data_IF_650176066039
#
_entry.id   IF_650176066039
#
_cell.length_a   1.000
_cell.length_b   1.000
_cell.length_c   1.000
_cell.angle_alpha   90.00
_cell.angle_beta   90.00
_cell.angle_gamma   90.00
#
_symmetry.space_group_name_H-M   'P 1'
#
loop_
_entity.id
_entity.type
_entity.pdbx_description
1 polymer ?
#
# COMPACT_ATOMS: atom_id res chain seq x y z
N UNK A 1 -13.18 -25.86 -22.88
CA UNK A 1 -13.02 -25.34 -21.69
C UNK A 1 -12.08 -25.09 -20.36
N UNK A 2 -10.82 -24.32 -20.33
CA UNK A 2 -9.59 -24.29 -19.60
C UNK A 2 -10.64 -24.82 -17.82
N UNK A 3 -11.40 -23.89 -17.84
CA UNK A 3 -11.99 -24.21 -16.24
C UNK A 3 -13.54 -24.58 -16.72
N UNK A 4 -14.21 -26.16 -16.48
CA UNK A 4 -15.35 -26.24 -16.56
C UNK A 4 -16.09 -26.48 -14.65
N UNK A 5 -17.60 -26.51 -14.77
CA UNK A 5 -18.01 -26.81 -13.31
C UNK A 5 -18.41 -28.62 -13.37
N UNK A 6 -18.91 -29.18 -12.28
CA UNK A 6 -17.43 -28.66 -11.08
C UNK A 6 -16.18 -28.76 -11.14
N UNK A 7 -15.69 -27.84 -10.68
CA UNK A 7 -14.52 -27.62 -10.52
C UNK A 7 -13.60 -29.05 -9.94
N UNK A 8 -12.35 -29.55 -10.41
CA UNK A 8 -11.81 -30.46 -9.53
C UNK A 8 -10.87 -29.93 -8.58
N UNK A 9 -10.59 -30.94 -7.64
CA UNK A 9 -9.77 -30.62 -6.60
C UNK A 9 -8.72 -30.09 -7.07
N UNK A 10 -7.84 -30.43 -7.97
CA UNK A 10 -6.08 -29.75 -8.74
C UNK A 10 -6.73 -28.26 -8.82
N UNK A 11 -7.62 -27.93 -9.20
CA UNK A 11 -8.66 -26.47 -10.08
C UNK A 11 -8.53 -25.57 -8.54
N UNK A 12 -9.10 -26.22 -7.94
CA UNK A 12 -9.74 -25.80 -6.13
C UNK A 12 -8.30 -24.97 -5.79
N UNK A 13 -7.35 -26.48 -5.55
CA UNK A 13 -5.69 -26.38 -5.02
C UNK A 13 -4.86 -24.68 -5.80
N UNK A 14 -5.20 -25.00 -6.88
CA UNK A 14 -4.25 -23.83 -7.83
C UNK A 14 -5.29 -22.56 -7.43
N UNK A 15 -6.38 -22.68 -7.48
CA UNK A 15 -6.99 -20.79 -6.99
C UNK A 15 -6.64 -20.83 -5.54
N UNK A 16 -6.45 -21.27 -4.78
CA UNK A 16 -6.04 -20.88 -3.15
C UNK A 16 -4.63 -20.61 -3.48
N UNK A 17 -3.71 -21.64 -4.22
CA UNK A 17 -2.63 -20.93 -4.16
C UNK A 17 -2.23 -19.70 -4.65
N UNK A 18 -2.80 -19.18 -5.59
CA UNK A 18 -3.61 -18.11 -6.29
C UNK A 18 -3.68 -17.16 -5.32
N UNK A 19 -4.53 -17.23 -4.81
CA UNK A 19 -4.65 -16.10 -3.75
C UNK A 19 -3.86 -15.93 -2.39
N UNK A 20 -3.29 -17.16 -1.93
CA UNK A 20 -2.09 -17.24 -1.08
C UNK A 20 -1.19 -16.40 -1.48
N UNK A 21 -0.81 -16.67 -3.20
CA UNK A 21 0.33 -16.22 -3.44
C UNK A 21 0.45 -14.87 -3.21
N UNK A 22 -0.91 -14.43 -4.05
CA UNK A 22 -1.23 -12.91 -3.82
C UNK A 22 -1.52 -12.43 -2.90
N UNK A 23 -1.95 -12.27 -2.07
CA UNK A 23 -2.21 -12.04 -0.36
C UNK A 23 -0.89 -11.82 0.33
N UNK A 24 0.02 -12.61 0.25
CA UNK A 24 1.52 -12.72 0.50
C UNK A 24 2.25 -11.73 -0.33
N UNK A 25 2.39 -11.77 -1.26
CA UNK A 25 3.08 -10.34 -1.76
C UNK A 25 2.76 -9.18 -1.80
N UNK A 26 1.14 -9.08 -1.68
CA UNK A 26 0.44 -7.90 -1.35
C UNK A 26 1.18 -7.34 -0.05
N UNK A 27 0.51 -8.08 1.48
CA UNK A 27 1.12 -8.27 2.59
C UNK A 27 3.22 -7.39 3.07
N UNK A 28 3.50 -8.25 2.11
CA UNK A 28 4.90 -7.94 1.65
C UNK A 28 5.42 -6.75 1.26
N UNK A 29 4.44 -6.02 0.11
CA UNK A 29 4.65 -4.96 -0.50
C UNK A 29 3.91 -4.14 0.51
N UNK A 30 2.67 -4.18 1.01
CA UNK A 30 2.70 -3.25 2.12
C UNK A 30 3.46 -2.89 3.66
N UNK A 31 4.20 -3.74 4.01
CA UNK A 31 4.92 -3.89 4.85
C UNK A 31 6.35 -3.10 4.49
N UNK A 32 7.14 -3.54 3.01
CA UNK A 32 7.93 -2.59 2.79
C UNK A 32 7.77 -1.16 2.71
N UNK A 33 6.07 -0.96 2.07
CA UNK A 33 6.01 0.32 1.47
C UNK A 33 6.15 1.38 3.22
N UNK A 34 5.85 0.67 4.26
CA UNK A 34 5.28 1.30 5.87
C UNK A 34 6.99 1.28 6.49
N UNK A 35 8.00 0.42 6.00
CA UNK A 35 9.38 0.70 6.19
C UNK A 35 9.98 1.95 5.65
N UNK A 36 9.48 1.86 4.42
CA UNK A 36 10.47 2.87 4.01
C UNK A 36 9.84 4.40 3.61
N UNK A 37 8.19 4.53 4.25
CA UNK A 37 7.71 5.57 4.72
C UNK A 37 8.38 6.82 5.12
N UNK A 38 9.23 6.90 5.76
CA UNK A 38 9.67 8.06 6.63
C UNK A 38 9.95 9.02 6.20
N UNK A 39 11.04 8.93 4.82
CA UNK A 39 11.29 10.15 4.16
C UNK A 39 10.50 10.91 3.24
N UNK A 40 9.31 9.84 2.91
CA UNK A 40 8.23 10.87 2.39
C UNK A 40 7.28 11.64 3.54
N UNK A 41 6.98 11.10 4.38
CA UNK A 41 6.53 11.81 5.35
C UNK A 41 7.24 13.01 5.91
N UNK A 42 8.87 12.92 5.76
CA UNK A 42 9.64 14.10 6.18
C UNK A 42 9.42 14.99 5.05
N UNK A 43 9.36 14.86 3.90
CA UNK A 43 9.05 15.63 3.18
C UNK A 43 7.72 16.33 3.18
N UNK A 44 6.63 15.50 3.08
CA UNK A 44 5.38 16.04 3.39
C UNK A 44 5.31 16.85 5.08
N UNK A 45 6.06 16.70 5.99
CA UNK A 45 5.60 17.32 6.71
C UNK A 45 6.83 18.91 6.62
N UNK A 46 7.50 18.68 6.04
CA UNK A 46 8.75 19.89 5.75
C UNK A 46 7.88 21.00 4.76
N UNK A 47 6.99 20.76 3.64
CA UNK A 47 6.39 21.09 3.03
C UNK A 47 4.94 21.84 3.90
N UNK A 48 4.57 21.29 4.93
CA UNK A 48 3.52 21.83 5.91
C UNK A 48 3.74 22.35 6.53
N UNK A 49 4.88 21.94 7.40
CA UNK A 49 5.43 22.95 8.12
C UNK A 49 6.36 24.27 7.55
N UNK A 50 6.34 24.60 6.64
CA UNK A 50 6.60 25.98 5.71
C UNK A 50 5.58 26.72 5.30
N UNK A 51 4.19 25.94 4.84
CA UNK A 51 2.81 26.60 4.70
C UNK A 51 2.00 27.62 5.54
N UNK A 52 2.24 26.65 6.91
CA UNK A 52 1.64 26.92 8.24
C UNK A 52 2.73 28.19 8.82
N UNK A 53 4.43 28.20 8.32
CA UNK A 53 5.12 29.52 9.05
C UNK A 53 4.62 30.51 8.04
N UNK A 54 4.53 29.91 6.41
CA UNK A 54 4.05 31.61 6.07
C UNK A 54 2.89 32.33 6.15
N UNK A 55 1.82 31.32 6.90
CA UNK A 55 0.06 31.57 6.83
C UNK A 55 0.03 32.49 8.40
N UNK A 56 0.95 31.90 9.59
CA UNK A 56 1.30 32.76 10.95
C UNK A 56 2.27 33.82 10.27
N UNK A 57 3.01 34.22 9.90
CA UNK A 57 3.43 35.52 9.52
C UNK A 57 2.16 36.09 8.62
N UNK A 58 1.76 35.99 7.64
CA UNK A 58 1.18 36.59 6.91
C UNK A 58 -0.54 37.16 8.04
N UNK A 59 -1.08 36.18 9.70
CA UNK A 59 -1.84 36.75 10.23
C UNK A 59 -1.48 37.81 11.54
N UNK A 60 -0.03 37.30 11.52
CA UNK A 60 0.58 38.28 12.26
C UNK A 60 0.98 39.77 12.05
N UNK A 61 1.28 39.97 10.73
CA UNK A 61 1.48 41.47 10.22
C UNK A 61 0.38 41.84 9.91
#
# INVERSE_FOLDING_TARGET
MIWSYPPTRKQLAATIGLFLTGASLSVYGAYMSLANIAPQQARAKARSDYIKDRLRKMLDD
#
